data_IF_354767680902
#
_entry.id   IF_354767680902
#
_cell.length_a   1.000
_cell.length_b   1.000
_cell.length_c   1.000
_cell.angle_alpha   90.00
_cell.angle_beta   90.00
_cell.angle_gamma   90.00
#
_symmetry.space_group_name_H-M   'P 1'
#
loop_
_entity.id
_entity.type
_entity.pdbx_description
1 polymer ?
#
# COMPACT_ATOMS: atom_id res chain seq x y z
N UNK A 1 -24.15 -15.12 13.13
CA UNK A 1 -24.19 -14.68 11.69
C UNK A 1 -25.80 -13.95 11.24
N UNK A 2 -25.30 -12.47 11.88
CA UNK A 2 -26.53 -11.51 11.53
C UNK A 2 -26.83 -11.45 9.44
N UNK A 3 -27.91 -12.32 9.21
CA UNK A 3 -28.42 -12.11 8.08
C UNK A 3 -28.31 -10.45 7.78
N UNK A 4 -27.68 -9.62 7.64
CA UNK A 4 -28.18 -8.05 7.66
C UNK A 4 -28.41 -8.34 6.22
N UNK A 5 -29.75 -8.06 5.17
CA UNK A 5 -29.62 -7.88 4.23
C UNK A 5 -29.31 -7.05 3.50
N UNK A 6 -28.65 -7.57 2.54
CA UNK A 6 -27.54 -6.28 1.36
C UNK A 6 -28.88 -5.63 0.99
N UNK A 7 -28.45 -4.18 1.30
CA UNK A 7 -29.37 -2.94 0.48
C UNK A 7 -29.05 -3.05 -0.90
N UNK A 8 -30.17 -2.60 -1.68
CA UNK A 8 -30.26 -2.79 -2.80
C UNK A 8 -29.17 -1.05 -3.34
N UNK A 9 -28.28 -1.33 -4.74
CA UNK A 9 -27.40 -0.50 -4.69
C UNK A 9 -27.97 1.47 -4.29
N UNK A 10 -29.27 1.80 -5.29
CA UNK A 10 -29.57 2.84 -5.07
C UNK A 10 -29.91 3.25 -3.29
N UNK A 11 -30.05 2.36 -2.63
CA UNK A 11 -30.29 2.57 -0.92
C UNK A 11 -29.03 2.76 -0.46
N UNK A 12 -28.02 2.06 -1.00
CA UNK A 12 -26.51 2.17 -0.13
C UNK A 12 -26.71 3.64 0.01
N UNK A 13 -25.46 4.02 1.07
CA UNK A 13 -24.81 5.16 1.53
C UNK A 13 -24.16 5.80 0.39
N UNK A 14 -23.92 7.05 0.46
CA UNK A 14 -22.93 7.46 -0.64
C UNK A 14 -22.06 8.24 0.52
N UNK A 15 -20.40 7.67 -0.13
CA UNK A 15 -19.63 8.68 0.59
C UNK A 15 -18.38 9.03 -0.96
N UNK A 16 -18.44 10.39 -0.60
CA UNK A 16 -17.72 11.78 -1.28
C UNK A 16 -16.14 11.42 -0.87
N UNK A 17 -15.36 9.99 -1.47
CA UNK A 17 -13.80 10.22 -1.06
C UNK A 17 -13.30 11.31 -1.69
N UNK A 18 -13.64 11.74 -2.81
CA UNK A 18 -13.15 12.83 -3.58
C UNK A 18 -12.71 14.39 -2.84
N UNK A 19 -14.07 14.12 -1.65
CA UNK A 19 -13.83 15.58 -0.81
C UNK A 19 -12.15 15.92 -0.01
N UNK A 20 -11.84 16.69 -0.30
CA UNK A 20 -9.86 17.19 0.35
C UNK A 20 -10.15 16.77 1.93
N UNK A 21 -11.62 16.91 2.19
CA UNK A 21 -12.07 16.70 3.72
C UNK A 21 -12.14 15.73 4.51
N UNK A 22 -12.49 14.76 3.30
CA UNK A 22 -12.55 13.11 3.38
C UNK A 22 -11.84 12.89 4.33
N UNK A 23 -12.42 11.49 5.46
CA UNK A 23 -12.01 11.35 6.39
C UNK A 23 -12.22 9.93 6.84
N UNK A 24 -11.89 8.42 6.49
CA UNK A 24 -12.09 6.99 6.95
C UNK A 24 -12.48 7.29 7.99
N UNK A 25 -12.48 8.03 9.21
CA UNK A 25 -12.73 8.19 10.35
C UNK A 25 -13.69 9.18 10.74
N UNK A 26 -14.41 9.50 9.69
CA UNK A 26 -15.10 10.49 10.32
C UNK A 26 -16.62 9.41 10.66
N UNK A 27 -17.68 10.60 11.19
CA UNK A 27 -18.60 10.14 12.00
C UNK A 27 -19.74 9.68 10.45
N UNK A 28 -19.59 9.96 9.71
CA UNK A 28 -20.26 9.42 8.15
C UNK A 28 -19.69 8.32 8.05
N UNK A 29 -18.52 7.83 7.98
CA UNK A 29 -18.29 6.53 7.20
C UNK A 29 -18.82 5.69 8.10
N UNK A 30 -18.41 5.88 9.53
CA UNK A 30 -18.68 5.37 10.87
C UNK A 30 -20.62 4.53 10.34
N UNK A 31 -21.12 5.85 10.08
CA UNK A 31 -23.12 5.26 10.14
C UNK A 31 -23.21 4.84 9.29
N UNK A 32 -22.10 5.08 7.78
CA UNK A 32 -22.57 4.51 6.94
C UNK A 32 -22.41 2.71 6.51
N UNK A 33 -21.01 2.60 7.33
CA UNK A 33 -20.62 0.94 7.83
C UNK A 33 -21.26 0.42 8.34
N UNK A 34 -22.53 1.21 9.63
CA UNK A 34 -23.03 0.22 10.57
C UNK A 34 -24.76 0.37 9.69
N UNK A 35 -24.77 1.06 9.02
CA UNK A 35 -25.91 0.79 7.93
C UNK A 35 -25.93 -0.42 6.87
N UNK A 36 -24.38 -0.01 6.02
CA UNK A 36 -24.61 -1.21 5.56
C UNK A 36 -23.16 -1.79 5.17
N UNK A 37 -22.58 -2.92 4.53
CA UNK A 37 -21.49 -3.11 4.34
C UNK A 37 -20.73 -2.66 3.23
N UNK A 38 -21.41 -2.25 2.39
CA UNK A 38 -20.33 -1.17 1.45
C UNK A 38 -21.59 0.26 1.25
N UNK A 39 -19.95 1.20 0.48
CA UNK A 39 -20.95 2.73 0.33
C UNK A 39 -20.59 2.71 -1.25
N UNK A 40 -21.66 3.70 -2.07
CA UNK A 40 -21.38 4.07 -3.37
C UNK A 40 -20.37 5.32 -3.26
N UNK A 41 -18.95 5.64 -4.23
CA UNK A 41 -18.41 6.51 -3.75
C UNK A 41 -18.22 7.15 -5.59
N UNK A 42 -17.91 8.28 -5.84
CA UNK A 42 -17.47 8.81 -7.31
C UNK A 42 -16.29 7.42 -7.98
N UNK A 43 -16.10 7.12 -7.66
CA UNK A 43 -15.20 6.03 -8.25
C UNK A 43 -15.61 4.71 -8.25
N UNK A 44 -17.16 3.74 -7.68
CA UNK A 44 -17.21 3.12 -7.53
C UNK A 44 -18.19 2.77 -6.63
N UNK A 45 -17.49 1.12 -5.88
CA UNK A 45 -18.48 0.58 -4.13
C UNK A 45 -16.96 0.69 -3.50
N UNK A 46 -17.32 1.11 -2.22
CA UNK A 46 -16.17 1.46 -1.02
C UNK A 46 -16.81 -0.11 -0.27
N UNK A 47 -15.93 -0.87 -0.19
CA UNK A 47 -16.51 -2.03 0.74
C UNK A 47 -15.74 -1.45 2.35
N UNK A 48 -17.34 -1.41 3.14
CA UNK A 48 -16.47 -0.73 4.93
C UNK A 48 -16.45 -2.20 5.95
N UNK A 49 -16.75 -2.97 5.86
CA UNK A 49 -16.54 -4.09 6.67
C UNK A 49 -15.18 -5.08 6.47
N UNK A 50 -14.55 -5.91 7.25
CA UNK A 50 -13.59 -6.66 7.06
C UNK A 50 -13.70 -7.29 6.61
N UNK A 51 -14.99 -8.57 6.98
CA UNK A 51 -15.55 -9.59 6.74
C UNK A 51 -15.56 -9.64 5.20
N UNK A 52 -16.64 -8.65 4.31
CA UNK A 52 -16.74 -8.84 3.26
C UNK A 52 -15.77 -8.44 2.68
N UNK A 53 -14.88 -7.17 2.68
CA UNK A 53 -13.42 -7.02 1.84
C UNK A 53 -12.61 -8.11 2.09
N UNK A 54 -12.63 -9.36 3.25
CA UNK A 54 -11.60 -10.25 2.93
C UNK A 54 -12.31 -11.28 2.28
N UNK A 55 -13.54 -11.57 1.95
CA UNK A 55 -13.95 -12.52 1.22
C UNK A 55 -13.47 -11.98 -0.56
N UNK A 56 -13.99 -10.83 -0.78
CA UNK A 56 -13.97 -10.16 -1.85
C UNK A 56 -13.01 -9.97 -2.43
N UNK A 57 -11.66 -9.85 -1.53
CA UNK A 57 -10.65 -9.60 -1.90
C UNK A 57 -9.74 -11.20 -2.34
N UNK A 58 -10.13 -12.58 -2.66
CA UNK A 58 -9.81 -13.19 -3.26
C UNK A 58 -11.12 -13.98 -4.01
N UNK A 59 -12.21 -13.41 -4.52
CA UNK A 59 -13.40 -13.80 -5.17
C UNK A 59 -12.83 -13.85 -6.37
N UNK A 60 -13.02 -15.40 -7.03
CA UNK A 60 -12.46 -15.37 -8.19
C UNK A 60 -13.63 -14.76 -9.67
N UNK A 61 -14.09 -13.90 -9.13
CA UNK A 61 -15.06 -12.92 -10.29
C UNK A 61 -14.44 -11.27 -10.19
N UNK A 62 -13.39 -11.08 -8.82
CA UNK A 62 -12.61 -9.66 -8.72
C UNK A 62 -11.64 -9.55 -9.63
N UNK A 63 -11.70 -8.66 -10.33
CA UNK A 63 -9.85 -8.77 -10.54
C UNK A 63 -9.46 -7.15 -10.03
N UNK A 64 -8.19 -7.43 -10.37
CA UNK A 64 -7.41 -6.02 -9.23
C UNK A 64 -7.45 -5.06 -10.55
N UNK A 65 -7.93 -3.86 -10.13
CA UNK A 65 -7.98 -2.77 -10.69
C UNK A 65 -6.96 -2.29 -10.78
N UNK A 66 -5.91 -2.18 -10.24
CA UNK A 66 -4.80 -1.51 -10.17
C UNK A 66 -3.92 -0.77 -11.37
N UNK A 67 -4.37 -1.96 -12.89
CA UNK A 67 -3.95 -0.77 -14.01
C UNK A 67 -4.57 0.43 -14.68
N UNK A 68 -5.54 0.58 -13.87
CA UNK A 68 -6.13 1.60 -14.70
C UNK A 68 -5.48 3.31 -13.30
N UNK A 69 -4.64 2.99 -12.63
CA UNK A 69 -4.68 3.92 -11.60
C UNK A 69 -3.56 4.89 -12.15
N UNK A 70 -2.84 4.93 -13.73
CA UNK A 70 -2.09 6.12 -13.96
C UNK A 70 -2.69 7.00 -14.53
N UNK A 71 -4.41 6.36 -15.38
CA UNK A 71 -5.52 7.05 -15.65
C UNK A 71 -6.21 7.91 -15.10
N UNK A 72 -6.38 7.14 -13.56
CA UNK A 72 -7.43 7.75 -12.72
C UNK A 72 -6.09 8.96 -12.14
N UNK A 73 -5.20 9.18 -12.20
CA UNK A 73 -4.35 10.17 -11.87
C UNK A 73 -4.04 11.13 -13.03
N UNK A 74 -4.62 10.87 -14.28
CA UNK A 74 -4.26 11.99 -14.95
C UNK A 74 -2.65 11.47 -15.93
N UNK A 75 -2.58 10.00 -15.80
CA UNK A 75 -1.04 9.87 -16.46
C UNK A 75 -1.74 8.57 -17.61
N UNK A 76 -1.88 9.33 -19.22
CA UNK A 76 -2.15 8.10 -19.76
C UNK A 76 -1.43 7.45 -20.67
N UNK A 77 -0.30 8.17 -20.80
CA UNK A 77 0.80 7.48 -21.47
C UNK A 77 2.10 7.83 -21.29
N UNK A 78 3.44 7.15 -21.67
CA UNK A 78 4.80 7.55 -21.42
C UNK A 78 5.42 6.40 -20.37
N UNK A 79 6.91 7.28 -20.18
CA UNK A 79 7.49 5.92 -19.28
C UNK A 79 6.75 5.33 -18.15
N UNK A 80 6.29 6.19 -17.52
CA UNK A 80 5.83 5.64 -15.98
C UNK A 80 4.91 4.69 -16.37
N UNK A 81 3.55 5.24 -17.47
CA UNK A 81 2.28 4.17 -17.40
C UNK A 81 2.73 2.98 -18.05
N UNK A 82 4.04 3.08 -18.87
CA UNK A 82 4.34 1.51 -19.69
C UNK A 82 5.16 0.92 -18.60
N UNK A 83 5.82 1.28 -17.63
CA UNK A 83 6.25 0.99 -16.75
C UNK A 83 5.34 0.34 -15.49
N UNK A 84 4.45 1.10 -14.85
CA UNK A 84 3.26 0.27 -14.36
C UNK A 84 2.85 -1.06 -14.90
N UNK A 85 2.24 -0.79 -16.04
CA UNK A 85 1.32 -1.89 -16.16
C UNK A 85 2.85 -3.42 -16.78
N UNK A 86 4.14 -2.62 -16.58
CA UNK A 86 4.51 -4.35 -16.53
C UNK A 86 4.96 -4.54 -15.38
N UNK A 87 4.58 -3.82 -14.03
CA UNK A 87 4.97 -4.60 -12.51
C UNK A 87 4.14 -5.48 -12.22
N UNK A 88 4.66 -6.21 -10.80
CA UNK A 88 4.08 -7.31 -10.56
C UNK A 88 2.68 -6.91 -10.02
N UNK A 89 2.64 -5.31 -9.61
CA UNK A 89 1.14 -5.25 -9.02
C UNK A 89 0.01 -5.21 -10.04
N UNK A 90 0.38 -5.28 -11.08
CA UNK A 90 -0.55 -4.92 -12.16
C UNK A 90 -0.87 -6.32 -13.18
N UNK A 91 0.08 -7.15 -13.20
CA UNK A 91 -0.10 -8.12 -13.84
C UNK A 91 -0.73 -9.58 -13.21
N UNK A 92 -1.57 -10.18 -14.15
CA UNK A 92 -2.74 -11.04 -13.61
C UNK A 92 -2.16 -12.31 -14.77
N UNK A 93 -2.87 -13.32 -14.18
CA UNK A 93 -2.62 -15.00 -14.57
C UNK A 93 -1.68 -15.25 -14.91
N UNK A 94 -0.94 -15.95 -15.84
CA UNK A 94 0.12 -16.48 -15.58
C UNK A 94 1.22 -15.73 -15.81
N UNK A 95 1.77 -14.82 -15.82
CA UNK A 95 3.18 -13.74 -16.12
C UNK A 95 2.65 -13.33 -14.22
N UNK A 96 1.40 -12.89 -13.69
CA UNK A 96 1.59 -13.33 -11.97
C UNK A 96 2.18 -13.91 -11.51
N UNK A 97 1.69 -15.42 -12.14
CA UNK A 97 2.27 -16.42 -11.09
C UNK A 97 3.47 -16.90 -11.49
N UNK A 98 4.09 -16.08 -12.28
CA UNK A 98 5.32 -16.76 -13.19
C UNK A 98 6.70 -15.63 -12.23
N UNK A 99 5.97 -14.56 -12.27
CA UNK A 99 6.41 -13.19 -11.25
C UNK A 99 6.72 -13.84 -10.07
N UNK A 100 5.54 -14.28 -9.35
CA UNK A 100 5.53 -14.22 -7.82
C UNK A 100 6.29 -15.35 -7.09
N UNK A 101 6.29 -16.89 -8.35
CA UNK A 101 7.51 -17.88 -8.23
C UNK A 101 8.13 -17.44 -7.99
N UNK A 102 9.21 -16.05 -8.74
CA UNK A 102 10.46 -15.93 -8.85
C UNK A 102 10.84 -15.17 -7.31
N UNK A 103 9.94 -14.22 -6.76
CA UNK A 103 9.94 -13.71 -5.62
C UNK A 103 9.99 -13.86 -4.50
N UNK A 104 8.92 -14.73 -4.18
CA UNK A 104 8.23 -15.34 -3.14
C UNK A 104 9.56 -16.19 -2.19
N UNK A 105 10.40 -16.78 -3.06
CA UNK A 105 11.44 -17.69 -2.22
C UNK A 105 12.19 -16.57 -1.01
N UNK A 106 12.53 -15.56 -1.68
CA UNK A 106 13.32 -14.12 -1.18
C UNK A 106 12.25 -14.03 0.16
N UNK A 107 10.55 -13.69 0.47
CA UNK A 107 9.69 -13.61 0.88
C UNK A 107 9.51 -14.46 2.05
N UNK A 108 10.07 -15.51 2.13
CA UNK A 108 10.01 -16.87 2.76
C UNK A 108 9.85 -17.10 4.71
N UNK A 109 9.03 -17.18 5.13
CA UNK A 109 9.39 -17.00 6.25
C UNK A 109 10.75 -17.60 7.03
N UNK A 110 11.58 -18.63 6.36
CA UNK A 110 12.78 -19.02 6.36
C UNK A 110 13.80 -18.14 6.65
N UNK A 111 13.63 -17.28 5.17
CA UNK A 111 14.81 -16.33 4.86
C UNK A 111 14.43 -15.58 6.09
N UNK A 112 13.13 -14.47 6.00
CA UNK A 112 12.53 -13.74 6.88
C UNK A 112 13.80 -13.82 8.48
N UNK A 113 13.13 -15.29 9.14
CA UNK A 113 14.05 -15.48 10.03
C UNK A 113 15.54 -15.20 10.26
N UNK A 114 15.76 -15.84 9.28
CA UNK A 114 17.44 -15.67 9.07
C UNK A 114 17.98 -14.05 9.28
N UNK A 115 17.04 -12.99 9.17
CA UNK A 115 17.24 -12.02 8.77
C UNK A 115 17.59 -11.17 10.11
N UNK A 116 16.64 -11.82 10.98
CA UNK A 116 16.72 -11.23 12.47
C UNK A 116 17.56 -10.47 13.13
N UNK A 117 18.92 -10.87 12.94
CA UNK A 117 20.01 -10.31 13.33
C UNK A 117 20.20 -9.32 13.22
N UNK A 118 20.08 -9.24 11.17
CA UNK A 118 20.38 -7.89 10.63
C UNK A 118 19.56 -6.89 10.92
N UNK A 119 18.57 -7.22 11.22
CA UNK A 119 17.17 -6.29 11.73
C UNK A 119 17.54 -5.79 13.03
N UNK A 120 18.02 -6.51 14.07
CA UNK A 120 18.76 -6.22 15.33
C UNK A 120 19.91 -5.44 15.29
N UNK A 121 20.46 -5.60 14.43
CA UNK A 121 21.90 -4.57 14.00
C UNK A 121 21.62 -3.25 13.40
N UNK A 122 20.65 -3.12 12.11
CA UNK A 122 20.66 -1.71 12.13
C UNK A 122 19.32 -1.43 12.78
N UNK A 123 18.68 -2.07 13.50
CA UNK A 123 17.96 -0.68 15.08
C UNK A 123 18.84 -0.55 15.74
N UNK A 124 19.70 -0.61 16.69
CA UNK A 124 20.73 -0.32 16.93
C UNK A 124 21.45 0.42 16.49
N UNK A 125 22.02 0.20 15.03
CA UNK A 125 22.95 1.17 14.75
C UNK A 125 21.81 2.39 14.81
N UNK A 126 21.15 2.77 14.43
CA UNK A 126 20.19 3.72 14.22
C UNK A 126 19.63 4.43 15.45
N UNK A 127 19.37 3.61 16.22
CA UNK A 127 18.95 4.26 17.66
C UNK A 127 20.53 4.64 18.47
N UNK A 128 21.67 4.46 18.11
CA UNK A 128 22.56 4.96 18.40
C UNK A 128 23.14 6.25 18.09
N UNK A 129 22.40 6.50 16.68
CA UNK A 129 22.51 7.38 16.38
C UNK A 129 21.66 9.22 16.80
N UNK A 130 21.00 8.73 17.85
CA UNK A 130 20.49 9.89 18.51
C UNK A 130 20.12 9.41 19.95
N UNK A 131 20.36 7.98 20.22
CA UNK A 131 19.93 8.04 22.04
C UNK A 131 21.03 8.91 22.96
N UNK A 132 21.85 9.53 22.40
CA UNK A 132 22.71 10.79 23.68
C UNK A 132 21.86 11.95 23.44
N UNK A 133 21.18 12.41 22.35
CA UNK A 133 20.09 13.43 22.21
C UNK A 133 18.95 13.46 22.80
N UNK A 134 18.21 12.48 23.27
CA UNK A 134 17.34 12.29 23.94
C UNK A 134 15.98 12.29 23.45
N UNK A 135 16.33 12.76 22.06
CA UNK A 135 15.20 13.02 21.11
C UNK A 135 15.32 12.65 19.62
N UNK A 136 14.51 12.55 19.20
CA UNK A 136 14.25 12.20 17.24
C UNK A 136 13.31 12.76 16.21
N UNK A 137 13.82 12.65 15.38
CA UNK A 137 12.86 12.85 14.45
C UNK A 137 12.17 11.52 13.58
N UNK A 138 11.41 11.10 14.22
CA UNK A 138 11.25 8.91 14.32
C UNK A 138 11.28 8.99 12.98
N UNK A 139 10.69 9.48 11.91
CA UNK A 139 10.42 8.96 10.05
C UNK A 139 11.96 9.12 10.07
N UNK A 140 12.26 10.63 9.91
CA UNK A 140 13.62 10.70 8.99
C UNK A 140 14.83 9.80 9.64
N UNK A 141 15.03 9.74 11.21
CA UNK A 141 16.11 9.28 11.83
C UNK A 141 15.96 7.86 12.05
N UNK A 142 15.48 7.48 11.97
CA UNK A 142 14.94 6.06 12.34
C UNK A 142 13.65 5.33 11.46
N UNK A 143 12.49 5.15 11.03
CA UNK A 143 11.69 4.43 10.45
C UNK A 143 12.18 4.57 8.97
N UNK A 144 12.36 5.25 7.91
CA UNK A 144 12.20 5.52 7.02
C UNK A 144 14.09 5.10 6.33
N UNK A 145 15.25 5.48 7.12
CA UNK A 145 16.27 4.66 6.88
C UNK A 145 16.14 3.13 7.48
N UNK A 146 15.71 2.74 8.53
CA UNK A 146 15.50 1.39 8.37
C UNK A 146 14.83 0.60 7.92
N UNK A 147 14.13 1.04 7.38
CA UNK A 147 12.72 0.67 6.23
C UNK A 147 14.22 0.31 4.55
N UNK A 148 14.82 1.35 3.98
CA UNK A 148 15.44 1.61 3.14
C UNK A 148 16.73 0.30 3.54
N UNK A 149 17.13 0.19 4.60
CA UNK A 149 18.49 -0.47 4.87
C UNK A 149 18.17 -1.91 4.92
N UNK A 150 16.85 -2.31 5.40
CA UNK A 150 16.38 -3.47 5.58
C UNK A 150 15.88 -4.23 3.85
N UNK A 151 15.67 -3.09 3.03
CA UNK A 151 15.01 -3.62 1.64
C UNK A 151 16.60 -3.83 1.08
N UNK A 152 17.40 -2.91 1.12
CA UNK A 152 18.66 -3.10 0.28
C UNK A 152 19.40 -4.59 1.04
N UNK A 153 19.39 -5.15 2.06
CA UNK A 153 20.05 -5.93 2.80
C UNK A 153 18.82 -7.24 2.32
N UNK A 154 17.96 -7.18 2.22
CA UNK A 154 17.11 -8.25 1.54
C UNK A 154 17.55 -8.72 -0.09
N UNK A 155 17.39 -7.33 -0.94
CA UNK A 155 17.60 -7.56 -2.28
C UNK A 155 19.30 -7.61 -2.55
N UNK A 156 19.71 -8.12 -1.52
CA UNK A 156 21.41 -7.86 -1.71
C UNK A 156 22.16 -6.67 -2.51
N UNK A 157 21.88 -5.26 -2.12
CA UNK A 157 22.50 -4.39 -2.15
C UNK A 157 23.42 -3.59 -1.07
N UNK A 158 24.67 -3.00 -1.78
CA UNK A 158 25.33 -2.02 -0.74
C UNK A 158 24.72 -1.57 0.21
N UNK A 159 24.85 -1.54 1.08
CA UNK A 159 24.76 -0.47 2.16
C UNK A 159 24.61 1.03 1.59
N UNK A 160 25.87 1.43 1.17
CA UNK A 160 25.78 2.76 0.36
C UNK A 160 24.67 3.51 -0.42
N UNK A 161 23.99 2.42 -1.24
CA UNK A 161 22.50 3.02 -2.12
C UNK A 161 21.71 2.85 -1.63
N UNK A 162 21.57 2.53 0.03
CA UNK A 162 20.32 2.75 0.49
C UNK A 162 19.59 3.79 1.14
N UNK A 163 20.21 5.49 0.55
CA UNK A 163 19.82 6.34 0.91
C UNK A 163 19.50 6.90 -0.26
N UNK A 164 20.08 6.32 -1.95
CA UNK A 164 19.33 6.36 -2.88
C UNK A 164 18.05 5.92 -2.96
N UNK A 165 17.76 4.26 -2.48
CA UNK A 165 16.66 3.83 -2.58
C UNK A 165 15.52 4.70 -1.58
N UNK A 166 15.97 5.04 -0.29
CA UNK A 166 15.01 5.75 0.27
C UNK A 166 14.82 7.16 -0.40
N UNK A 167 15.10 7.76 -1.03
CA UNK A 167 14.59 9.10 -1.79
C UNK A 167 14.02 8.96 -2.65
N UNK A 168 14.44 7.31 -4.27
CA UNK A 168 13.45 7.36 -5.48
C UNK A 168 12.19 6.61 -4.41
N UNK A 169 12.04 5.78 -3.43
CA UNK A 169 11.04 5.55 -2.63
C UNK A 169 9.94 6.57 -2.33
N UNK A 170 10.43 7.13 -1.64
CA UNK A 170 9.93 8.37 -1.47
C UNK A 170 9.09 9.24 -2.63
N UNK A 171 9.86 9.59 -3.65
CA UNK A 171 8.97 10.06 -4.40
C UNK A 171 8.39 9.54 -5.40
N UNK A 172 8.55 8.11 -5.69
CA UNK A 172 7.72 7.18 -5.95
C UNK A 172 6.69 6.99 -5.23
N UNK A 173 6.39 6.83 -3.92
CA UNK A 173 5.26 7.01 -2.94
C UNK A 173 4.49 8.54 -2.64
N UNK A 174 5.14 9.21 -3.24
CA UNK A 174 4.43 10.67 -3.71
C UNK A 174 3.57 10.02 -5.11
N UNK A 175 4.36 9.36 -5.68
CA UNK A 175 3.81 9.57 -7.25
C UNK A 175 2.41 8.71 -7.62
N UNK A 176 2.80 7.65 -6.37
CA UNK A 176 1.67 6.70 -5.68
C UNK A 176 0.21 7.01 -5.03
N UNK A 177 0.50 8.55 -4.59
CA UNK A 177 -0.28 8.54 -3.57
C UNK A 177 -1.33 8.79 -4.53
N UNK A 178 -2.88 8.66 -3.35
CA UNK A 178 -4.15 9.07 -4.11
C UNK A 178 -4.65 10.66 -4.23
N UNK A 179 -3.30 11.45 -3.55
CA UNK A 179 -3.77 13.03 -3.13
C UNK A 179 -2.59 13.50 -3.82
N UNK A 180 -2.31 13.92 -5.28
CA UNK A 180 -2.09 14.90 -6.06
C UNK A 180 -2.90 15.60 -6.22
N UNK A 181 -3.12 17.31 -5.39
CA UNK A 181 -3.13 17.79 -5.87
C UNK A 181 -1.74 18.71 -6.73
N UNK A 182 -2.13 19.37 -7.75
CA UNK A 182 -1.01 20.08 -8.08
C UNK A 182 -0.67 21.51 -7.02
N UNK A 183 0.27 21.43 -6.83
CA UNK A 183 0.62 22.80 -5.71
C UNK A 183 1.14 23.88 -6.70
#
# INVERSE_FOLDING_TARGET
>A
MSDQETLPLDQAPYLDISDPNYSIRSPEVRAARDNSWYARTPYGLAVLRYEEMSKLLIHKSLRQGSHAWPELSGVSSGLFADWWKNTILVTEGQDHRRLRRLVNPAFSPKTVKGLMENFERITNELIDTFIDKGECDFMAEFADPYAARILSHLIGLPKEVSKDILDLSSEMGLALGVTFKEN
#
